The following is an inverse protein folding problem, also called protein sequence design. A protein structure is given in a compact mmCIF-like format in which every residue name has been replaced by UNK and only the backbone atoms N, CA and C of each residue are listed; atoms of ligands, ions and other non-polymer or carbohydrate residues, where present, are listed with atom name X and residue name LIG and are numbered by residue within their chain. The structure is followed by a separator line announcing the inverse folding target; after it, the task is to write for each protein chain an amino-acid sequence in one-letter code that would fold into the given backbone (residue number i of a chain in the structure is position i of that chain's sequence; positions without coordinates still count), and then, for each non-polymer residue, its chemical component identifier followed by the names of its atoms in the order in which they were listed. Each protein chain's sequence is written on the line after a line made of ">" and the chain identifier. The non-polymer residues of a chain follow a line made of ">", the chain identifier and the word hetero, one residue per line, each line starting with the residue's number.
data_IF_029919881081
#
_entry.id   IF_029919881081
#
_cell.length_a   1.000
_cell.length_b   1.000
_cell.length_c   1.000
_cell.angle_alpha   90.00
_cell.angle_beta   90.00
_cell.angle_gamma   90.00
#
_symmetry.space_group_name_H-M   'P 1'
#
loop_
_entity.id
_entity.type
_entity.pdbx_description
1 polymer ?
#
# COMPACT_ATOMS: atom_id res chain seq x y z
N UNK A 1 13.59 19.66 1.00
CA UNK A 1 13.33 18.71 1.01
C UNK A 1 13.38 17.59 -0.02
N UNK A 2 14.37 16.05 -0.23
CA UNK A 2 14.28 15.48 -1.64
C UNK A 2 13.22 14.08 -1.30
N UNK A 3 12.59 14.04 -1.97
CA UNK A 3 11.52 12.56 -1.79
C UNK A 3 12.45 11.57 -2.94
N UNK A 4 12.51 10.03 -2.09
CA UNK A 4 13.16 9.29 -2.96
C UNK A 4 11.90 8.29 -3.72
N UNK A 5 11.95 8.31 -5.23
CA UNK A 5 11.70 7.56 -6.07
C UNK A 5 12.37 6.41 -6.17
N UNK A 6 11.13 5.24 -6.47
CA UNK A 6 11.83 4.22 -6.80
C UNK A 6 10.54 3.29 -7.83
N UNK A 7 10.51 2.53 -9.39
CA UNK A 7 9.86 2.23 -9.83
C UNK A 7 10.05 0.59 -9.63
N UNK A 8 8.75 0.14 -9.17
CA UNK A 8 8.69 -1.01 -9.45
C UNK A 8 7.84 -1.55 -10.34
N UNK A 9 8.47 -2.06 -11.79
CA UNK A 9 7.57 -2.41 -12.29
C UNK A 9 7.02 -4.13 -12.52
N UNK A 10 5.57 -3.99 -13.10
CA UNK A 10 4.34 -5.50 -12.38
C UNK A 10 4.76 -6.40 -13.87
N UNK A 11 5.15 -5.71 -14.76
CA UNK A 11 5.48 -6.40 -16.50
C UNK A 11 6.34 -7.84 -16.35
N UNK A 12 5.68 -8.96 -16.55
CA UNK A 12 6.10 -10.09 -16.93
C UNK A 12 6.67 -10.86 -15.40
N UNK A 13 6.13 -10.21 -14.54
CA UNK A 13 6.11 -10.94 -13.12
C UNK A 13 4.42 -11.70 -12.60
N UNK A 14 4.53 -12.61 -11.90
CA UNK A 14 3.17 -13.02 -10.88
C UNK A 14 2.93 -11.65 -9.98
N UNK A 15 1.66 -11.83 -9.87
CA UNK A 15 1.38 -11.21 -8.67
C UNK A 15 2.42 -10.90 -6.74
N UNK A 16 2.39 -12.23 -6.69
CA UNK A 16 3.11 -12.68 -5.52
C UNK A 16 4.88 -12.12 -5.80
N UNK A 17 5.13 -11.86 -6.60
CA UNK A 17 6.08 -11.47 -6.91
C UNK A 17 6.11 -10.07 -7.37
N UNK A 18 5.65 -9.84 -8.07
CA UNK A 18 5.42 -8.17 -7.55
C UNK A 18 5.18 -7.28 -6.13
N UNK A 19 4.58 -8.11 -5.55
CA UNK A 19 3.92 -7.63 -4.09
C UNK A 19 5.17 -7.88 -3.71
N UNK A 20 5.94 -9.18 -3.70
CA UNK A 20 6.98 -9.29 -2.67
C UNK A 20 8.30 -8.03 -3.01
N UNK A 21 8.76 -7.98 -4.45
CA UNK A 21 9.74 -6.49 -4.89
C UNK A 21 8.86 -5.41 -4.35
N UNK A 22 8.12 -5.07 -4.19
CA UNK A 22 7.35 -3.66 -3.71
C UNK A 22 7.43 -3.39 -2.24
N UNK A 23 7.17 -5.10 -1.76
CA UNK A 23 7.18 -4.71 -0.40
C UNK A 23 8.65 -4.73 0.40
N UNK A 24 9.73 -5.58 -0.38
CA UNK A 24 11.33 -5.39 -0.09
C UNK A 24 11.72 -3.51 -0.44
N UNK A 25 11.35 -2.63 -1.79
CA UNK A 25 11.44 -1.82 -1.64
C UNK A 25 10.53 -1.03 -0.58
N UNK A 26 9.38 -1.03 -0.44
CA UNK A 26 8.91 -0.34 0.73
C UNK A 26 9.40 -0.48 1.86
N UNK A 27 10.02 -1.71 2.67
CA UNK A 27 10.54 -1.95 3.60
C UNK A 27 11.70 -1.42 4.01
N UNK A 28 12.90 -0.85 3.29
CA UNK A 28 14.27 -0.79 3.25
C UNK A 28 14.03 1.04 3.54
N UNK A 29 13.12 1.76 3.41
CA UNK A 29 12.51 3.01 3.97
C UNK A 29 12.09 2.84 5.18
N UNK A 30 12.00 1.94 6.29
CA UNK A 30 10.96 1.84 7.50
C UNK A 30 9.86 2.80 7.61
N UNK A 31 9.23 2.48 6.97
CA UNK A 31 7.94 3.63 6.58
C UNK A 31 7.09 3.40 8.42
N UNK A 32 6.36 4.47 8.53
CA UNK A 32 5.42 4.35 9.49
C UNK A 32 4.01 4.25 9.03
N UNK A 33 3.74 4.84 7.72
CA UNK A 33 2.40 4.24 6.65
C UNK A 33 2.81 4.34 5.12
N UNK A 34 2.00 3.26 5.16
CA UNK A 34 2.18 2.89 3.12
C UNK A 34 0.04 3.08 2.83
N UNK A 35 0.43 4.50 2.19
CA UNK A 35 -0.63 5.23 1.68
C UNK A 35 -0.57 4.81 -0.09
N UNK A 36 -1.57 4.96 -0.72
CA UNK A 36 -2.46 3.34 -1.48
C UNK A 36 -2.89 4.83 -2.37
N UNK A 37 -2.06 5.49 -2.94
CA UNK A 37 -2.74 6.57 -3.29
C UNK A 37 -3.32 6.38 -5.33
N UNK A 38 -4.71 6.11 -4.96
CA UNK A 38 -5.22 5.88 -6.47
C UNK A 38 -4.57 4.52 -6.69
N UNK A 39 -4.18 3.10 -6.00
CA UNK A 39 -3.32 2.37 -6.45
C UNK A 39 -4.41 1.36 -6.36
N UNK A 40 -4.25 0.81 -7.85
CA UNK A 40 -5.32 -0.24 -8.54
C UNK A 40 -5.39 -1.46 -8.38
N UNK A 41 -4.21 -2.08 -8.13
CA UNK A 41 -3.60 -3.71 -7.77
C UNK A 41 -4.05 -3.70 -6.86
N UNK A 42 -4.90 -5.25 -6.51
CA UNK A 42 -5.43 -5.62 -5.51
C UNK A 42 -4.24 -6.34 -5.16
N UNK A 43 -3.79 -6.00 -3.61
CA UNK A 43 -2.45 -6.22 -2.88
C UNK A 43 -2.64 -7.83 -2.10
N UNK A 44 -2.04 -8.93 -2.23
CA UNK A 44 -1.95 -10.20 -1.71
C UNK A 44 -2.10 -10.03 -0.07
N UNK A 45 -2.93 -11.27 0.59
CA UNK A 45 -2.87 -11.19 1.88
C UNK A 45 -1.26 -10.84 2.68
N UNK A 46 -0.45 -11.34 2.02
CA UNK A 46 0.66 -11.44 2.76
C UNK A 46 1.35 -10.21 2.40
N UNK A 47 1.70 -9.36 1.43
CA UNK A 47 1.74 -8.39 1.43
C UNK A 47 1.22 -7.17 2.65
N UNK A 48 -0.32 -7.81 2.80
CA UNK A 48 -0.83 -6.39 4.05
C UNK A 48 -0.37 -7.09 5.24
N UNK A 49 -0.12 -8.59 5.39
CA UNK A 49 0.81 -9.36 6.59
C UNK A 49 1.78 -8.18 7.22
N UNK A 50 2.37 -8.12 5.91
CA UNK A 50 3.88 -7.28 6.15
C UNK A 50 4.18 -5.94 7.02
N UNK A 51 2.76 -5.43 6.21
CA UNK A 51 3.24 -4.02 7.15
C UNK A 51 1.01 -3.75 7.98
N UNK A 52 1.38 -4.38 8.83
CA UNK A 52 -0.12 -4.98 9.36
C UNK A 52 -0.24 -3.07 10.72
N UNK A 53 -1.55 -2.61 10.52
CA UNK A 53 -2.10 -1.27 10.64
C UNK A 53 -1.27 -0.27 10.28
N UNK A 54 -0.26 -0.41 8.77
CA UNK A 54 0.17 0.76 8.70
C UNK A 54 -0.06 0.99 6.77
N UNK A 55 -1.19 0.40 6.22
CA UNK A 55 -1.56 0.27 5.02
C UNK A 55 -2.50 0.88 5.32
N UNK A 56 -3.12 2.95 4.67
CA UNK A 56 -4.01 3.17 4.63
C UNK A 56 -4.07 3.44 2.94
N UNK A 57 -5.80 2.87 2.57
CA UNK A 57 -6.15 3.38 0.99
C UNK A 57 -7.60 4.22 1.24
N UNK A 58 -6.57 5.34 0.29
CA UNK A 58 -7.46 6.89 -0.14
C UNK A 58 -8.82 6.25 -1.39
N UNK A 59 -9.82 6.74 -0.83
CA UNK A 59 -10.89 6.36 -1.77
C UNK A 59 -10.47 7.17 -3.18
N UNK A 60 -11.35 6.73 -4.30
CA UNK A 60 -10.82 7.96 -5.88
C UNK A 60 -11.93 8.98 -5.71
N UNK A 61 -12.70 9.35 -4.79
CA UNK A 61 -13.55 10.09 -4.82
C UNK A 61 -13.71 11.38 -3.52
N UNK A 62 -11.25 12.11 -4.05
CA UNK A 62 -11.39 12.91 -2.81
C UNK A 62 -11.04 14.43 -3.43
N UNK A 63 -11.90 14.83 -4.39
CA UNK A 63 -12.17 16.18 -4.68
C UNK A 63 -11.76 17.25 -3.08
N UNK A 64 -11.19 18.39 -3.38
CA UNK A 64 -10.37 19.29 -2.29
C UNK A 64 -11.64 19.67 -1.39
N UNK A 65 -11.75 19.35 -0.22
CA UNK A 65 -12.80 20.05 0.23
C UNK A 65 -13.99 19.34 1.54
N UNK A 66 -14.13 18.34 1.49
CA UNK A 66 -15.09 17.36 2.51
C UNK A 66 -14.31 16.36 2.39
N UNK A 67 -13.68 15.59 4.20
CA UNK A 67 -14.07 14.58 4.43
C UNK A 67 -13.31 14.85 6.29
N UNK A 68 -14.44 14.77 6.91
CA UNK A 68 -13.76 14.73 8.62
C UNK A 68 -13.91 13.21 9.42
N UNK A 69 -14.06 12.33 8.08
CA UNK A 69 -13.82 10.82 8.49
C UNK A 69 -12.44 10.28 8.70
N UNK A 70 -12.26 9.46 9.85
CA UNK A 70 -11.05 8.53 9.20
C UNK A 70 -11.18 7.47 8.42
N UNK A 71 -10.04 7.60 7.70
CA UNK A 71 -9.36 6.72 6.17
C UNK A 71 -9.17 5.56 6.88
N UNK A 72 -9.96 4.20 5.80
CA UNK A 72 -10.15 3.21 6.39
C UNK A 72 -8.68 2.92 6.76
N UNK A 73 -7.85 2.18 7.92
CA UNK A 73 -6.80 1.57 8.08
C UNK A 73 -7.18 -0.27 7.39
N UNK A 74 -6.52 -0.88 6.37
CA UNK A 74 -6.08 -2.35 5.93
C UNK A 74 -5.71 -3.02 7.35
N UNK A 75 -6.86 -3.82 7.61
CA UNK A 75 -5.99 -5.21 8.21
C UNK A 75 -5.77 -6.27 7.83
N UNK A 76 -5.55 -7.41 8.05
CA UNK A 76 -4.83 -8.37 7.55
C UNK A 76 -6.17 -9.23 8.12
N UNK A 77 -7.09 -9.80 6.94
CA UNK A 77 -7.78 -10.75 7.35
C UNK A 77 -7.46 -11.84 8.40
N UNK A 78 -8.23 -12.07 9.63
CA UNK A 78 -8.15 -12.60 10.74
C UNK A 78 -8.30 -13.91 9.81
N UNK A 79 -7.51 -15.07 9.89
CA UNK A 79 -7.78 -16.57 9.52
C UNK A 79 -8.67 -16.99 10.96
N UNK A 80 -9.93 -17.49 10.62
CA UNK A 80 -10.74 -18.07 11.45
C UNK A 80 -10.78 -19.38 11.19
#
# INVERSE_FOLDING_TARGET
>A
MVFRFELVSHEGLSREEHDQRMGDAIAAHEPDYVVLAKYMRVLTPEFVARFPNKIIKYPPFVFAGVYRRPVPIIRPMSAA
#
